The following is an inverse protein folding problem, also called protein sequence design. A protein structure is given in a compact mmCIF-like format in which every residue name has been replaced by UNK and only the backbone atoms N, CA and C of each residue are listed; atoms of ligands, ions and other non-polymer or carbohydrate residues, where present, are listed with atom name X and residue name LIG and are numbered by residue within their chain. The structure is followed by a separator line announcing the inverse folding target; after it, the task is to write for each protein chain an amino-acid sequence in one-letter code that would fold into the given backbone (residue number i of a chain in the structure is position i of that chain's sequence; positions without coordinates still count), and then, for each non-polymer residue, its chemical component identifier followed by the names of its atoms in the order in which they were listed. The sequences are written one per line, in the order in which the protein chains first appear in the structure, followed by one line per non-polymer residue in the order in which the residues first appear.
data_IF_877482132138
#
_entry.id   IF_877482132138
#
_cell.length_a   1.000
_cell.length_b   1.000
_cell.length_c   1.000
_cell.angle_alpha   90.00
_cell.angle_beta   90.00
_cell.angle_gamma   90.00
#
_symmetry.space_group_name_H-M   'P 1'
#
loop_
_entity.id
_entity.type
_entity.pdbx_description
1 polymer ?
#
# COMPACT_ATOMS: atom_id res chain seq x y z
N UNK A 1 26.56 -52.06 -52.73
CA UNK A 1 24.86 -51.82 -52.86
C UNK A 1 24.27 -52.45 -51.91
N UNK A 2 23.74 -51.40 -51.04
CA UNK A 2 22.24 -51.86 -50.76
C UNK A 2 22.45 -51.38 -49.47
N UNK A 3 20.89 -50.61 -49.57
CA UNK A 3 19.79 -49.82 -48.52
C UNK A 3 20.24 -48.10 -47.50
N UNK A 4 19.57 -48.05 -48.28
CA UNK A 4 19.57 -46.44 -47.40
C UNK A 4 18.04 -47.26 -46.44
N UNK A 5 17.90 -46.69 -45.21
CA UNK A 5 17.30 -46.63 -44.27
C UNK A 5 16.66 -45.23 -43.61
N UNK A 6 15.27 -45.21 -43.96
CA UNK A 6 14.78 -43.67 -43.69
C UNK A 6 14.53 -43.43 -42.13
N UNK A 7 14.51 -42.19 -42.13
CA UNK A 7 14.07 -41.98 -40.28
C UNK A 7 13.33 -39.89 -41.02
N UNK A 8 12.17 -40.25 -41.20
CA UNK A 8 11.74 -38.89 -41.22
C UNK A 8 11.84 -38.06 -39.33
N UNK A 9 11.99 -36.52 -39.71
CA UNK A 9 11.71 -35.70 -38.80
C UNK A 9 11.72 -34.62 -39.37
N UNK A 10 10.50 -33.16 -39.57
CA UNK A 10 10.68 -31.86 -39.25
C UNK A 10 9.32 -31.21 -39.26
N UNK A 11 8.56 -31.72 -37.91
CA UNK A 11 7.47 -30.99 -37.80
C UNK A 11 7.76 -29.38 -37.09
N UNK A 12 7.37 -28.88 -38.14
CA UNK A 12 7.51 -27.32 -37.96
C UNK A 12 6.97 -26.70 -36.88
N UNK A 13 7.53 -25.56 -35.94
CA UNK A 13 7.09 -24.62 -34.74
C UNK A 13 5.96 -24.01 -35.16
N UNK A 14 4.87 -24.85 -34.39
CA UNK A 14 3.72 -23.52 -34.08
C UNK A 14 4.48 -22.68 -32.57
N UNK A 15 4.54 -21.71 -32.97
CA UNK A 15 4.41 -20.31 -32.18
C UNK A 15 3.68 -20.57 -30.95
N UNK A 16 4.07 -20.11 -29.36
CA UNK A 16 3.71 -19.79 -28.42
C UNK A 16 2.98 -18.71 -28.27
N UNK A 17 2.11 -17.98 -27.47
CA UNK A 17 2.13 -17.17 -26.84
C UNK A 17 1.12 -17.59 -25.69
N UNK A 18 2.02 -18.27 -24.80
CA UNK A 18 1.76 -18.55 -22.85
C UNK A 18 1.72 -16.79 -22.41
N UNK A 19 0.60 -15.93 -22.04
CA UNK A 19 0.19 -15.23 -21.36
C UNK A 19 0.01 -15.50 -19.86
N UNK A 20 1.52 -15.38 -19.30
CA UNK A 20 1.23 -15.20 -17.97
C UNK A 20 0.75 -14.07 -17.66
N UNK A 21 -0.25 -13.87 -17.14
CA UNK A 21 -0.69 -12.63 -16.19
C UNK A 21 -0.13 -12.68 -14.90
N UNK A 22 0.53 -11.32 -14.83
CA UNK A 22 1.50 -10.63 -14.40
C UNK A 22 0.70 -10.57 -12.43
N UNK A 23 0.48 -11.29 -11.65
CA UNK A 23 0.46 -11.11 -10.33
C UNK A 23 1.71 -9.52 -9.95
N UNK A 24 0.84 -8.56 -10.20
CA UNK A 24 1.98 -7.21 -10.25
C UNK A 24 1.74 -6.83 -8.85
N UNK A 25 3.35 -7.50 -8.22
CA UNK A 25 3.56 -6.87 -6.96
C UNK A 25 5.06 -6.86 -6.47
N UNK A 26 6.05 -6.19 -6.97
CA UNK A 26 7.71 -6.27 -6.92
C UNK A 26 8.04 -6.54 -5.77
N UNK A 27 9.28 -7.45 -5.60
CA UNK A 27 9.83 -7.91 -4.11
C UNK A 27 10.42 -6.58 -3.79
N UNK A 28 10.33 -5.47 -4.24
CA UNK A 28 10.85 -4.45 -3.31
C UNK A 28 9.76 -3.97 -2.38
N UNK A 29 8.54 -3.63 -3.22
CA UNK A 29 7.60 -2.83 -2.69
C UNK A 29 7.14 -4.24 -1.29
N UNK A 30 6.92 -5.29 -1.44
CA UNK A 30 6.53 -5.95 -0.11
C UNK A 30 7.71 -6.28 0.99
N UNK A 31 9.11 -6.19 0.53
CA UNK A 31 9.68 -5.71 1.59
C UNK A 31 9.70 -4.31 2.18
N UNK A 32 9.58 -3.42 1.58
CA UNK A 32 9.08 -2.33 2.13
C UNK A 32 7.73 -1.96 2.70
N UNK A 33 6.92 -2.89 2.62
CA UNK A 33 5.46 -2.98 3.09
C UNK A 33 5.76 -3.96 4.73
N UNK A 34 7.30 -4.74 4.22
CA UNK A 34 7.34 -5.77 5.69
C UNK A 34 7.30 -4.55 7.10
N UNK A 35 8.84 -3.60 6.54
CA UNK A 35 9.10 -2.99 7.35
C UNK A 35 8.22 -2.26 7.46
N UNK A 36 7.52 -1.42 7.15
CA UNK A 36 5.97 -0.21 7.17
C UNK A 36 5.47 -0.91 8.17
N UNK A 37 5.01 -2.49 8.27
CA UNK A 37 3.92 -2.82 9.54
C UNK A 37 4.83 -3.27 10.62
N UNK A 38 6.37 -3.63 10.73
CA UNK A 38 6.89 -3.73 11.55
C UNK A 38 6.68 -2.26 12.78
N UNK A 39 7.10 -1.32 11.47
CA UNK A 39 7.32 -0.07 11.95
C UNK A 39 5.99 0.43 12.96
N UNK A 40 4.89 -0.22 12.03
CA UNK A 40 3.36 0.50 12.48
C UNK A 40 3.04 -0.03 13.83
N UNK A 41 3.62 -1.21 13.89
CA UNK A 41 2.99 -2.51 15.04
C UNK A 41 3.87 -1.71 16.34
N UNK A 42 4.90 -1.41 16.11
CA UNK A 42 6.17 -0.93 17.40
C UNK A 42 6.35 0.56 17.89
N UNK A 43 5.66 1.31 17.01
CA UNK A 43 6.12 2.84 17.42
C UNK A 43 4.75 3.44 17.08
N UNK A 44 3.92 3.20 15.86
CA UNK A 44 2.56 3.81 16.01
C UNK A 44 1.30 3.49 16.05
N UNK A 45 1.55 2.08 16.91
CA UNK A 45 0.89 1.22 17.76
C UNK A 45 0.36 1.84 18.92
N UNK A 46 0.94 2.72 19.32
CA UNK A 46 1.07 3.34 20.76
C UNK A 46 0.05 4.23 20.89
N UNK A 47 -0.57 5.20 20.38
CA UNK A 47 -1.64 6.19 19.82
C UNK A 47 -2.95 5.34 18.42
N UNK A 48 -2.37 4.54 17.53
CA UNK A 48 -3.08 4.26 16.13
C UNK A 48 -3.60 2.78 16.47
N UNK A 49 -4.70 2.52 15.90
CA UNK A 49 -4.85 0.96 16.21
C UNK A 49 -5.05 0.75 14.28
N UNK A 50 -4.88 -0.07 13.81
CA UNK A 50 -4.48 -0.39 12.43
C UNK A 50 -5.92 -0.47 11.66
N UNK A 51 -6.93 -0.91 12.57
CA UNK A 51 -8.11 -1.11 12.00
C UNK A 51 -9.33 -0.41 13.16
N UNK A 52 -10.40 0.03 13.35
CA UNK A 52 -11.85 0.25 13.62
C UNK A 52 -11.55 -0.29 14.76
N UNK A 53 -12.07 -0.54 16.78
CA UNK A 53 -12.21 0.82 16.79
C UNK A 53 -11.10 1.96 16.70
N UNK A 54 -11.00 3.24 17.17
CA UNK A 54 -10.31 4.25 17.72
C UNK A 54 -9.62 4.33 19.11
N UNK A 55 -8.58 4.35 19.34
CA UNK A 55 -7.78 4.65 21.02
C UNK A 55 -7.54 5.88 21.03
N UNK A 56 -5.80 6.16 20.93
CA UNK A 56 -5.77 7.57 21.26
C UNK A 56 -5.79 8.52 19.74
N UNK A 57 -5.94 7.79 18.82
CA UNK A 57 -5.80 8.51 17.79
C UNK A 57 -6.70 7.93 16.74
N UNK A 58 -6.87 8.50 15.20
CA UNK A 58 -7.58 7.79 14.31
C UNK A 58 -7.53 6.41 14.12
N UNK A 59 -8.05 5.29 13.25
CA UNK A 59 -7.63 3.94 12.83
C UNK A 59 -7.07 4.08 11.50
N UNK A 60 -5.31 3.42 11.06
CA UNK A 60 -4.89 3.79 10.24
C UNK A 60 -5.73 3.27 8.95
N UNK A 61 -6.62 2.82 8.81
CA UNK A 61 -7.52 2.24 7.48
C UNK A 61 -8.26 3.28 7.32
N UNK A 62 -8.80 4.46 8.87
CA UNK A 62 -9.40 5.51 8.03
C UNK A 62 -8.69 6.70 7.45
N UNK A 63 -7.47 6.70 7.90
CA UNK A 63 -6.66 7.87 7.91
C UNK A 63 -5.66 7.25 6.24
N UNK A 64 -5.81 6.42 5.68
CA UNK A 64 -5.63 5.50 4.55
C UNK A 64 -6.58 5.91 3.72
N UNK A 65 -7.92 5.75 4.08
CA UNK A 65 -8.49 6.46 3.05
C UNK A 65 -8.88 7.75 2.61
N UNK A 66 -8.91 8.56 3.71
CA UNK A 66 -9.06 9.90 3.16
C UNK A 66 -7.73 10.32 2.47
N UNK A 67 -6.56 9.99 3.15
CA UNK A 67 -5.52 10.40 2.09
C UNK A 67 -5.74 10.08 0.35
N UNK A 68 -6.14 8.69 0.46
CA UNK A 68 -6.52 8.36 -0.81
C UNK A 68 -7.37 9.28 -1.62
N UNK A 69 -8.74 9.44 -0.59
CA UNK A 69 -9.83 10.15 -1.30
C UNK A 69 -9.30 11.98 -1.44
N UNK A 70 -8.63 12.49 -1.01
CA UNK A 70 -8.32 13.76 -1.23
C UNK A 70 -6.90 13.93 -2.09
N UNK A 71 -6.38 13.18 -2.38
CA UNK A 71 -4.98 12.87 -3.44
C UNK A 71 -5.54 11.91 -4.48
N UNK A 72 -6.68 11.78 -4.97
CA UNK A 72 -7.44 11.48 -6.00
C UNK A 72 -6.61 10.17 -6.30
N UNK A 73 -6.38 8.70 -5.33
CA UNK A 73 -5.49 7.35 -5.83
C UNK A 73 -3.87 7.99 -5.87
N UNK A 74 -3.29 9.11 -6.01
CA UNK A 74 -2.00 9.47 -6.07
C UNK A 74 -1.49 8.72 -5.12
N UNK A 75 -0.26 7.29 -5.05
CA UNK A 75 -0.03 7.11 -3.97
C UNK A 75 1.15 7.52 -3.63
N UNK A 76 2.41 8.16 -4.71
CA UNK A 76 3.56 8.57 -4.41
C UNK A 76 3.30 9.81 -3.72
N UNK A 77 2.45 10.79 -4.41
CA UNK A 77 1.93 12.03 -3.33
C UNK A 77 1.53 11.91 -1.82
N UNK A 78 0.57 10.77 -1.54
CA UNK A 78 -0.03 10.31 -0.17
C UNK A 78 1.41 9.43 0.59
N UNK A 79 2.24 9.39 0.09
CA UNK A 79 3.42 8.58 1.08
C UNK A 79 4.43 9.92 1.46
N UNK A 80 4.45 11.19 0.17
CA UNK A 80 5.27 12.39 0.55
C UNK A 80 4.47 13.14 1.90
N UNK A 81 3.23 13.27 1.59
CA UNK A 81 2.48 13.81 2.81
C UNK A 81 2.11 13.16 4.05
N UNK A 82 2.42 11.93 3.56
CA UNK A 82 2.27 11.25 5.42
C UNK A 82 3.90 11.10 5.88
N UNK A 83 4.25 11.59 5.39
CA UNK A 83 6.36 11.42 5.65
C UNK A 83 6.23 12.93 6.50
N UNK A 84 5.50 14.01 5.82
CA UNK A 84 5.98 15.28 5.92
C UNK A 84 4.89 15.36 7.08
N UNK A 85 3.55 15.06 6.89
CA UNK A 85 2.84 14.81 8.17
C UNK A 85 3.53 14.76 9.48
N UNK A 86 4.14 13.34 9.84
CA UNK A 86 4.90 12.89 10.57
C UNK A 86 5.90 13.76 11.34
N UNK A 87 6.85 14.20 10.21
CA UNK A 87 7.84 14.84 10.70
C UNK A 87 7.54 16.27 11.16
N UNK A 88 6.74 16.37 11.43
CA UNK A 88 5.64 18.71 11.68
C UNK A 88 4.41 18.20 11.17
N UNK A 89 3.26 17.75 12.13
CA UNK A 89 2.12 18.13 12.65
C UNK A 89 1.99 19.58 12.81
N UNK A 90 1.04 19.86 11.88
CA UNK A 90 0.32 20.81 11.92
C UNK A 90 -1.26 21.06 11.56
N UNK A 91 -2.08 22.32 12.41
CA UNK A 91 -3.35 21.48 11.92
C UNK A 91 -3.20 22.15 10.57
N UNK A 92 -3.36 23.14 10.33
CA UNK A 92 -3.46 24.11 8.52
C UNK A 92 -2.70 22.54 7.58
N UNK A 93 -2.40 21.77 7.89
CA UNK A 93 -1.03 20.61 7.68
C UNK A 93 -2.11 19.31 6.71
N UNK A 94 -3.15 19.04 8.00
CA UNK A 94 -3.92 17.92 8.27
C UNK A 94 -4.83 18.13 6.97
N UNK A 95 -4.72 16.71 6.17
CA UNK A 95 -5.57 16.32 5.68
C UNK A 95 -6.84 15.54 6.24
N UNK A 96 -6.78 15.03 7.20
CA UNK A 96 -7.53 14.58 8.42
C UNK A 96 -8.43 15.74 8.73
N UNK A 97 -10.21 15.58 8.63
CA UNK A 97 -10.96 16.37 8.56
C UNK A 97 -10.57 17.44 10.43
N UNK A 98 -11.32 18.36 10.31
CA UNK A 98 -10.75 19.18 11.37
C UNK A 98 -11.25 18.43 12.84
N UNK A 99 -12.71 17.94 13.04
CA UNK A 99 -13.08 17.23 13.80
C UNK A 99 -12.04 15.96 14.25
N UNK A 100 -11.10 15.84 13.85
CA UNK A 100 -10.49 14.75 14.02
C UNK A 100 -9.25 15.12 14.79
N UNK A 101 -8.54 16.10 14.64
CA UNK A 101 -7.78 17.29 16.09
C UNK A 101 -8.49 17.57 16.91
N UNK A 102 -10.04 18.23 16.50
CA UNK A 102 -10.77 18.82 17.79
C UNK A 102 -10.75 17.31 18.94
N UNK A 103 -10.93 15.80 18.19
CA UNK A 103 -11.65 14.38 19.10
C UNK A 103 -10.26 13.83 19.70
N UNK A 104 -8.94 13.90 18.75
CA UNK A 104 -7.47 13.06 19.26
C UNK A 104 -6.64 14.24 19.62
N UNK A 105 -6.42 15.43 19.52
CA UNK A 105 -5.63 16.06 19.62
C UNK A 105 -5.00 16.45 18.51
N UNK A 106 -3.51 17.00 18.63
CA UNK A 106 -2.55 17.23 17.15
C UNK A 106 -1.72 15.77 17.24
N UNK A 107 -1.04 15.02 16.59
CA UNK A 107 0.16 14.28 16.52
C UNK A 107 1.06 14.52 17.32
N UNK A 108 1.96 13.72 17.62
CA UNK A 108 3.39 14.72 18.08
C UNK A 108 4.32 14.20 16.67
N UNK A 109 5.02 15.27 16.81
CA UNK A 109 5.62 15.06 15.62
C UNK A 109 7.14 13.57 16.56
N UNK A 110 7.40 12.99 15.14
CA UNK A 110 8.21 11.40 15.28
C UNK A 110 9.53 11.76 14.48
N UNK A 111 10.67 11.44 15.23
CA UNK A 111 12.01 12.06 14.62
C UNK A 111 12.79 10.76 14.32
N UNK A 112 11.85 10.25 13.58
CA UNK A 112 12.53 8.91 12.35
C UNK A 112 12.98 9.42 11.24
N UNK A 113 14.53 8.38 10.64
CA UNK A 113 14.35 8.40 9.45
C UNK A 113 13.31 8.80 8.46
N UNK A 114 13.74 8.94 6.98
CA UNK A 114 12.84 9.47 6.10
C UNK A 114 12.58 8.05 5.65
N UNK A 115 13.64 7.14 5.32
CA UNK A 115 13.28 5.53 4.78
C UNK A 115 12.61 5.16 5.70
N UNK A 116 12.42 5.17 6.83
CA UNK A 116 11.36 4.71 7.99
C UNK A 116 10.21 5.17 7.66
N UNK A 117 10.25 6.28 7.52
CA UNK A 117 8.95 7.46 7.29
C UNK A 117 8.13 6.25 6.53
N UNK A 118 9.06 6.34 5.15
CA UNK A 118 8.61 6.27 3.85
C UNK A 118 8.13 4.39 3.91
N UNK A 119 8.55 3.96 4.78
CA UNK A 119 7.98 2.27 4.71
C UNK A 119 6.66 2.68 5.86
N UNK A 120 6.75 3.29 6.69
CA UNK A 120 5.57 3.47 7.21
C UNK A 120 4.18 3.61 6.35
N UNK A 121 4.34 5.07 5.61
CA UNK A 121 3.54 5.24 4.71
C UNK A 121 3.03 4.68 3.65
N UNK A 122 3.70 3.87 3.32
CA UNK A 122 3.63 2.89 2.14
C UNK A 122 2.41 1.97 3.26
N UNK A 123 2.84 1.40 4.14
CA UNK A 123 1.93 0.66 4.62
C UNK A 123 0.60 1.03 4.95
N UNK A 124 0.57 2.05 5.67
CA UNK A 124 -0.18 3.15 5.70
C UNK A 124 -1.53 3.42 4.83
N UNK A 125 -0.63 3.26 3.71
CA UNK A 125 -1.21 3.66 2.29
C UNK A 125 -2.42 2.13 1.96
N UNK A 126 -1.44 0.76 1.98
CA UNK A 126 -1.75 -0.43 1.83
C UNK A 126 -3.16 -0.62 2.67
N UNK A 127 -3.56 -0.19 3.77
CA UNK A 127 -4.85 -0.50 4.46
C UNK A 127 -6.02 -0.47 4.05
N UNK A 128 -6.23 0.47 3.02
CA UNK A 128 -7.42 0.14 2.33
C UNK A 128 -7.61 0.23 1.01
N UNK A 129 -6.45 -0.87 0.43
CA UNK A 129 -6.36 -1.02 -0.87
C UNK A 129 -7.34 -2.37 -0.97
N UNK A 130 -6.93 -3.32 -0.09
CA UNK A 130 -7.85 -4.45 -0.21
C UNK A 130 -9.29 -4.36 0.51
N UNK A 131 -10.02 -2.73 0.40
CA UNK A 131 -11.14 -3.14 0.81
C UNK A 131 -11.77 -2.31 -0.36
N UNK A 132 -11.18 -2.20 -1.26
CA UNK A 132 -12.38 -1.84 -3.03
C UNK A 132 -11.95 -3.20 -3.82
N UNK A 133 -11.56 -3.97 -3.35
CA UNK A 133 -11.44 -5.01 -4.44
C UNK A 133 -12.57 -6.39 -4.05
N UNK A 134 -13.07 -6.28 -3.35
CA UNK A 134 -14.33 -7.11 -3.40
C UNK A 134 -15.64 -6.27 -2.42
N UNK A 135 -16.66 -6.41 -3.54
CA UNK A 135 -17.79 -6.38 -2.96
C UNK A 135 -18.66 -4.96 -2.93
N UNK A 136 -18.95 -4.13 -3.90
CA UNK A 136 -19.99 -3.88 -4.50
C UNK A 136 -20.97 -4.27 -5.89
N UNK A 137 -21.00 -5.62 -6.06
CA UNK A 137 -21.45 -6.25 -7.21
C UNK A 137 -22.82 -6.43 -6.47
N UNK A 138 -23.87 -5.47 -6.32
CA UNK A 138 -25.26 -6.53 -6.07
C UNK A 138 -26.31 -5.41 -7.31
N UNK A 139 -26.95 -5.64 -7.66
CA UNK A 139 -28.57 -5.51 -8.30
C UNK A 139 -28.66 -4.28 -8.57
N UNK A 140 -29.07 -4.72 -9.94
CA UNK A 140 -30.68 -4.31 -10.82
C UNK A 140 -30.43 -5.60 -11.39
#
# INVERSE_FOLDING_TARGET
MQRIITAITAAALCTGVAVAAEAQGTAPDSALLAQGKQLVTTVCAACHTEQPPAKLAPPLAHVSHRYRMQLEGDRDAALERIVAWIKAPAKEKSLMPPMAIERFGLMAPLPLPDEQLRAAAAYVWSLSEGKHGMGMGHRR
#
